data_IF_206185290352
#
_entry.id   IF_206185290352
#
_cell.length_a   1.000
_cell.length_b   1.000
_cell.length_c   1.000
_cell.angle_alpha   90.00
_cell.angle_beta   90.00
_cell.angle_gamma   90.00
#
_symmetry.space_group_name_H-M   'P 1'
#
loop_
_entity.id
_entity.type
_entity.pdbx_description
1 polymer ?
#
# COMPACT_ATOMS: atom_id res chain seq x y z
N UNK A 1 -26.91 -0.07 27.86
CA UNK A 1 -25.92 -0.12 27.69
C UNK A 1 -25.79 -0.45 26.34
N UNK A 2 -25.95 -2.50 26.03
CA UNK A 2 -25.16 -3.13 24.35
C UNK A 2 -25.79 -2.26 23.55
N UNK A 3 -27.15 -1.53 23.28
CA UNK A 3 -27.96 -0.83 22.26
C UNK A 3 -26.54 0.18 21.98
N UNK A 4 -26.47 1.43 23.16
CA UNK A 4 -25.92 2.17 22.39
C UNK A 4 -24.53 2.26 22.17
N UNK A 5 -23.97 0.99 22.63
CA UNK A 5 -22.54 0.96 21.71
C UNK A 5 -22.89 0.29 20.72
N UNK A 6 -23.61 -0.65 19.93
CA UNK A 6 -23.64 -0.35 18.53
C UNK A 6 -24.22 0.37 17.82
N UNK A 7 -25.22 1.40 18.30
CA UNK A 7 -25.09 2.71 17.47
C UNK A 7 -23.87 3.24 17.84
N UNK A 8 -23.18 3.82 18.38
CA UNK A 8 -22.02 4.28 18.39
C UNK A 8 -20.80 3.85 17.76
N UNK A 9 -20.48 2.04 17.55
CA UNK A 9 -20.19 1.70 16.65
C UNK A 9 -20.44 1.70 15.46
N UNK A 10 -21.55 1.70 15.23
CA UNK A 10 -22.33 1.82 13.53
C UNK A 10 -21.95 3.79 13.32
N UNK A 11 -22.22 4.39 14.07
CA UNK A 11 -22.06 5.89 13.59
C UNK A 11 -20.76 6.17 13.22
N UNK A 12 -19.54 5.64 14.35
CA UNK A 12 -18.17 5.97 13.97
C UNK A 12 -17.70 5.14 12.87
N UNK A 13 -17.88 4.14 12.47
CA UNK A 13 -17.58 3.49 11.00
C UNK A 13 -18.30 4.15 10.20
N UNK A 14 -19.29 4.07 10.08
CA UNK A 14 -20.26 5.24 8.97
C UNK A 14 -19.81 6.51 8.73
N UNK A 15 -19.36 7.58 9.92
CA UNK A 15 -18.61 8.53 9.99
C UNK A 15 -17.05 8.60 9.67
N UNK A 16 -16.26 7.47 9.63
CA UNK A 16 -15.16 7.05 9.27
C UNK A 16 -14.96 6.75 7.74
N UNK A 17 -16.41 5.94 7.46
CA UNK A 17 -16.41 5.91 5.51
C UNK A 17 -17.27 7.20 5.21
N UNK A 18 -17.95 8.36 5.71
CA UNK A 18 -18.15 9.36 4.65
C UNK A 18 -17.20 10.21 5.04
N UNK A 19 -16.49 10.01 5.98
CA UNK A 19 -15.43 11.22 5.63
C UNK A 19 -14.11 10.70 4.96
N UNK A 20 -14.13 9.21 4.56
CA UNK A 20 -12.83 8.75 4.11
C UNK A 20 -13.31 9.16 2.38
N UNK A 21 -14.66 8.54 2.53
CA UNK A 21 -15.31 9.06 0.99
C UNK A 21 -15.80 10.50 0.74
N UNK A 22 -15.72 11.98 1.45
CA UNK A 22 -15.57 13.43 1.22
C UNK A 22 -13.93 13.65 1.14
N UNK A 23 -12.98 12.73 2.00
CA UNK A 23 -11.89 13.51 1.42
C UNK A 23 -10.81 12.60 0.09
N UNK A 24 -11.74 11.62 0.08
CA UNK A 24 -11.51 10.91 -1.31
C UNK A 24 -12.11 11.22 -2.52
N UNK A 25 -13.04 12.15 -2.79
CA UNK A 25 -13.90 12.72 -3.14
C UNK A 25 -13.10 14.13 -3.92
N UNK A 26 -12.77 14.82 -2.49
CA UNK A 26 -11.75 15.71 -2.76
C UNK A 26 -10.74 15.81 -2.81
N UNK A 27 -10.24 14.87 -2.47
CA UNK A 27 -8.77 14.79 -3.11
C UNK A 27 -8.37 14.30 -4.92
N UNK A 28 -9.76 13.79 -5.12
CA UNK A 28 -9.85 13.47 -6.85
C UNK A 28 -10.09 14.41 -7.50
N UNK A 29 -11.14 15.16 -6.62
CA UNK A 29 -11.38 16.97 -7.55
C UNK A 29 -10.31 17.43 -7.39
N UNK A 30 -9.44 18.03 -6.33
CA UNK A 30 -8.27 18.84 -6.28
C UNK A 30 -7.33 17.92 -6.82
N UNK A 31 -7.09 16.67 -7.11
CA UNK A 31 -6.53 16.27 -8.29
C UNK A 31 -6.57 16.61 -9.50
N UNK A 32 -7.76 16.24 -10.02
CA UNK A 32 -7.96 16.81 -11.57
C UNK A 32 -8.10 18.07 -11.86
N UNK A 33 -8.52 18.96 -10.75
CA UNK A 33 -8.06 20.06 -10.68
C UNK A 33 -6.10 20.91 -11.01
N UNK A 34 -5.74 20.11 -10.06
CA UNK A 34 -4.30 20.39 -10.10
C UNK A 34 -3.59 19.48 -11.21
N UNK A 35 -4.17 18.29 -12.29
CA UNK A 35 -3.88 17.83 -13.37
C UNK A 35 -4.52 18.60 -14.79
N UNK A 36 -5.07 19.67 -14.21
CA UNK A 36 -5.74 20.16 -15.19
C UNK A 36 -5.22 21.51 -15.57
N UNK A 37 -4.02 22.26 -14.98
CA UNK A 37 -3.46 23.31 -14.13
C UNK A 37 -2.03 22.82 -14.74
N UNK A 38 -1.39 21.93 -15.23
CA UNK A 38 -0.01 21.35 -16.21
C UNK A 38 0.02 21.95 -17.31
N UNK A 39 0.87 22.99 -17.28
CA UNK A 39 1.36 23.27 -18.57
C UNK A 39 1.55 22.25 -19.82
N UNK A 40 1.00 22.50 -20.90
CA UNK A 40 0.88 21.22 -21.93
C UNK A 40 2.21 21.49 -22.46
N UNK A 41 3.99 20.30 -21.64
CA UNK A 41 4.64 20.24 -21.91
C UNK A 41 5.51 19.50 -21.51
N UNK A 42 5.29 18.67 -20.39
CA UNK A 42 6.12 17.98 -19.48
C UNK A 42 5.31 16.66 -19.18
N UNK A 43 4.24 16.21 -19.60
CA UNK A 43 3.87 14.84 -19.32
C UNK A 43 4.69 14.19 -20.41
N UNK A 44 4.88 12.83 -19.44
CA UNK A 44 5.39 11.51 -20.05
C UNK A 44 4.34 10.75 -21.07
N UNK A 45 4.24 11.13 -22.68
CA UNK A 45 3.75 10.57 -23.07
C UNK A 45 2.87 9.19 -22.84
N UNK A 46 3.54 8.17 -21.77
CA UNK A 46 3.72 6.74 -21.74
C UNK A 46 2.42 7.23 -20.98
N UNK A 47 2.64 8.32 -19.73
CA UNK A 47 1.80 8.39 -18.56
C UNK A 47 0.28 8.76 -19.58
N UNK A 48 0.18 9.53 -20.34
CA UNK A 48 -0.82 10.27 -21.19
C UNK A 48 -1.64 8.88 -21.84
N UNK A 49 -1.02 8.22 -22.74
CA UNK A 49 -1.38 7.06 -23.05
C UNK A 49 -2.05 6.06 -22.19
N UNK A 50 -1.64 5.41 -21.25
CA UNK A 50 -1.90 4.65 -19.89
C UNK A 50 -3.24 5.64 -19.90
N UNK A 51 -3.81 7.20 -19.36
CA UNK A 51 -5.10 7.00 -18.89
C UNK A 51 -6.17 7.20 -20.28
N UNK A 52 -5.52 7.41 -21.46
CA UNK A 52 -6.13 7.13 -22.29
C UNK A 52 -6.86 5.70 -22.38
N UNK A 53 -6.25 4.95 -22.22
CA UNK A 53 -6.38 3.32 -22.32
C UNK A 53 -7.57 2.81 -21.18
N UNK A 54 -7.35 3.44 -20.15
CA UNK A 54 -8.21 3.46 -19.09
C UNK A 54 -9.55 4.43 -19.39
N UNK A 55 -9.53 5.28 -19.93
CA UNK A 55 -10.81 5.60 -20.78
C UNK A 55 -11.50 5.23 -21.52
N UNK A 56 -10.78 4.65 -22.27
CA UNK A 56 -11.36 3.56 -23.77
C UNK A 56 -11.96 2.57 -22.74
N UNK A 57 -11.18 1.84 -22.17
CA UNK A 57 -11.84 0.73 -21.17
C UNK A 57 -12.77 0.97 -20.52
N UNK A 58 -13.25 2.26 -19.90
CA UNK A 58 -14.15 2.83 -19.31
C UNK A 58 -15.41 2.62 -20.04
N UNK A 59 -15.30 3.23 -21.09
CA UNK A 59 -16.32 3.21 -22.78
C UNK A 59 -16.59 1.93 -22.83
N UNK A 60 -15.94 1.03 -22.34
CA UNK A 60 -15.87 -0.10 -22.88
C UNK A 60 -15.73 -0.98 -24.27
N UNK A 61 -14.89 -0.18 -25.06
CA UNK A 61 -13.77 0.13 -26.34
C UNK A 61 -12.55 -1.01 -25.56
N UNK A 62 -12.83 -2.10 -25.53
CA UNK A 62 -11.94 -2.98 -25.08
C UNK A 62 -10.88 -3.25 -25.99
N UNK A 63 -11.02 -3.31 -27.71
CA UNK A 63 -9.63 -3.43 -28.70
C UNK A 63 -8.47 -1.84 -28.79
N UNK A 64 -9.62 -1.03 -28.27
CA UNK A 64 -8.80 0.43 -28.11
C UNK A 64 -7.91 0.43 -27.31
N UNK A 65 -8.50 0.30 -25.90
CA UNK A 65 -8.00 0.08 -24.78
C UNK A 65 -6.32 -0.83 -24.60
N UNK A 66 -6.95 -2.15 -25.19
CA UNK A 66 -5.48 -3.39 -25.35
C UNK A 66 -4.55 -2.00 -26.12
N UNK A 67 -4.45 -1.97 -27.57
CA UNK A 67 -3.89 -1.27 -28.20
C UNK A 67 -2.56 -0.01 -27.44
N UNK A 68 -3.73 0.63 -26.97
CA UNK A 68 -3.71 2.30 -26.10
C UNK A 68 -2.48 1.52 -24.81
N UNK A 69 -3.02 0.57 -24.17
CA UNK A 69 -2.25 0.05 -23.07
C UNK A 69 -0.76 -0.34 -23.83
N UNK A 70 -0.63 -1.40 -25.10
CA UNK A 70 0.17 -1.78 -25.69
C UNK A 70 1.62 -0.57 -26.15
N UNK A 71 0.81 0.53 -26.47
CA UNK A 71 1.88 1.77 -26.91
C UNK A 71 2.29 2.15 -25.76
N UNK A 72 1.08 2.67 -24.97
CA UNK A 72 2.06 3.15 -23.27
C UNK A 72 3.36 1.89 -22.81
N UNK A 73 3.22 0.71 -22.62
CA UNK A 73 4.17 -0.62 -22.03
C UNK A 73 5.11 -0.14 -22.98
N UNK A 74 5.45 -0.31 -24.43
CA UNK A 74 6.34 -0.24 -25.13
C UNK A 74 7.34 0.77 -24.79
N UNK A 75 6.61 2.27 -24.19
CA UNK A 75 7.34 3.24 -24.28
C UNK A 75 7.47 3.11 -22.44
N UNK A 76 7.76 1.97 -21.49
CA UNK A 76 8.16 1.97 -20.71
C UNK A 76 6.98 2.22 -19.38
N UNK A 77 5.63 2.25 -19.87
CA UNK A 77 5.15 2.55 -18.90
C UNK A 77 4.07 1.14 -17.38
N UNK A 78 5.16 1.06 -16.67
CA UNK A 78 4.79 -0.19 -15.93
C UNK A 78 3.51 -0.82 -16.03
N UNK A 79 3.03 0.07 -15.58
CA UNK A 79 1.39 -0.17 -15.06
C UNK A 79 0.75 -0.34 -16.66
N UNK A 80 0.73 -0.10 -17.86
CA UNK A 80 0.36 -0.25 -18.75
C UNK A 80 0.51 -2.15 -19.22
N UNK A 81 1.71 -2.29 -18.34
CA UNK A 81 2.63 -3.63 -19.37
C UNK A 81 1.78 -4.45 -18.33
N UNK A 82 1.93 -4.49 -17.12
CA UNK A 82 0.27 -4.92 -15.77
C UNK A 82 -0.40 -5.67 -16.80
N UNK A 83 -1.29 -4.04 -16.73
CA UNK A 83 -2.87 -4.27 -17.52
C UNK A 83 -2.53 -5.08 -19.05
N UNK A 84 -1.88 -5.44 -19.77
CA UNK A 84 -1.92 -6.22 -21.05
C UNK A 84 -1.46 -7.41 -20.93
N UNK A 85 -0.92 -7.78 -19.53
CA UNK A 85 -0.72 -9.01 -19.04
C UNK A 85 -2.14 -9.52 -18.47
N UNK A 86 -2.88 -8.77 -17.84
CA UNK A 86 -4.08 -9.33 -16.91
C UNK A 86 -5.11 -9.23 -18.51
N UNK A 87 -5.05 -8.77 -19.36
CA UNK A 87 -5.68 -9.01 -20.56
C UNK A 87 -5.97 -10.10 -21.22
N UNK A 88 -4.21 -10.68 -21.57
CA UNK A 88 -4.02 -11.99 -21.86
C UNK A 88 -4.14 -12.75 -20.93
N UNK A 89 -4.32 -12.97 -19.33
CA UNK A 89 -4.81 -13.82 -19.11
C UNK A 89 -5.96 -14.25 -18.53
N UNK A 90 -6.90 -12.64 -18.74
CA UNK A 90 -8.04 -13.35 -18.61
C UNK A 90 -8.93 -13.51 -20.24
N UNK A 91 -8.56 -13.58 -21.15
CA UNK A 91 -9.22 -13.32 -22.34
C UNK A 91 -10.20 -12.24 -22.58
N UNK A 92 -9.97 -11.42 -22.19
CA UNK A 92 -10.66 -10.27 -22.06
C UNK A 92 -10.81 -9.23 -23.40
N UNK A 93 -12.05 -9.74 -24.61
CA UNK A 93 -11.86 -8.66 -25.74
C UNK A 93 -10.94 -9.31 -26.97
N UNK A 94 -10.02 -10.88 -25.97
CA UNK A 94 -9.15 -11.50 -27.31
C UNK A 94 -9.27 -12.79 -26.70
N UNK A 95 -8.61 -13.89 -27.95
CA UNK A 95 -8.31 -15.49 -26.49
C UNK A 95 -7.16 -14.95 -25.73
N UNK A 96 -7.57 -16.16 -25.01
CA UNK A 96 -6.68 -16.12 -23.15
C UNK A 96 -5.40 -16.89 -23.62
N UNK A 97 -4.08 -16.07 -23.67
CA UNK A 97 -2.54 -16.28 -24.01
C UNK A 97 -1.88 -16.53 -22.79
N UNK A 98 -1.51 -17.56 -22.01
CA UNK A 98 -0.85 -17.43 -20.69
C UNK A 98 0.33 -17.37 -20.55
N UNK A 99 1.12 -17.31 -22.28
CA UNK A 99 2.27 -17.48 -22.19
C UNK A 99 2.72 -16.12 -22.79
N UNK A 100 1.88 -14.99 -23.75
CA UNK A 100 1.86 -13.70 -23.68
C UNK A 100 1.76 -12.72 -22.09
N UNK A 101 0.87 -13.66 -21.35
CA UNK A 101 0.47 -13.05 -20.50
C UNK A 101 1.65 -12.53 -19.18
N UNK A 102 2.62 -14.28 -19.67
CA UNK A 102 3.79 -14.29 -18.37
C UNK A 102 5.03 -13.62 -19.25
N UNK A 103 5.06 -13.33 -20.42
CA UNK A 103 6.21 -12.34 -20.87
C UNK A 103 5.73 -10.56 -20.48
N UNK A 104 4.35 -10.43 -20.62
CA UNK A 104 4.11 -9.39 -20.13
C UNK A 104 4.51 -8.78 -19.05
N UNK A 105 3.70 -9.95 -17.58
CA UNK A 105 4.26 -9.96 -16.72
C UNK A 105 5.39 -9.65 -16.28
N UNK A 106 6.64 -10.51 -16.62
CA UNK A 106 7.68 -9.89 -16.66
C UNK A 106 8.65 -8.37 -16.96
N UNK A 107 7.93 -8.32 -18.02
CA UNK A 107 8.03 -7.10 -18.57
C UNK A 107 7.56 -6.10 -17.47
N UNK A 108 6.40 -6.19 -16.92
CA UNK A 108 5.80 -5.15 -16.09
C UNK A 108 6.71 -5.49 -14.69
N UNK A 109 6.91 -6.45 -14.37
CA UNK A 109 8.20 -6.31 -13.08
C UNK A 109 9.25 -5.69 -13.45
N UNK A 110 10.20 -6.22 -14.70
CA UNK A 110 11.06 -5.20 -14.54
C UNK A 110 11.10 -3.82 -15.15
N UNK A 111 9.83 -3.32 -15.30
CA UNK A 111 9.79 -1.77 -15.79
C UNK A 111 9.36 -1.38 -13.64
N UNK A 112 8.95 -2.01 -12.51
CA UNK A 112 9.05 -1.93 -11.87
C UNK A 112 7.43 -1.33 -11.50
N UNK A 113 6.59 -2.47 -11.90
CA UNK A 113 4.95 -2.99 -11.55
C UNK A 113 5.09 -3.26 -10.20
N UNK A 114 4.37 -2.75 -9.19
CA UNK A 114 5.11 -3.70 -7.69
C UNK A 114 3.76 -4.91 -7.39
N UNK A 115 2.52 -4.98 -8.36
CA UNK A 115 1.85 -6.09 -8.78
C UNK A 115 2.57 -7.41 -9.40
N UNK A 116 3.25 -6.77 -10.83
CA UNK A 116 3.58 -8.03 -11.74
C UNK A 116 5.24 -8.89 -10.53
N UNK A 117 5.54 -7.86 -9.96
CA UNK A 117 6.89 -7.89 -9.04
C UNK A 117 6.14 -8.93 -7.70
N UNK A 118 5.27 -8.93 -7.40
CA UNK A 118 4.80 -9.51 -6.28
C UNK A 118 4.34 -10.68 -7.14
N UNK A 119 3.59 -11.36 -8.15
CA UNK A 119 3.36 -11.91 -8.50
C UNK A 119 4.44 -12.82 -9.29
N UNK A 120 5.64 -12.39 -9.55
CA UNK A 120 7.04 -12.92 -10.13
C UNK A 120 7.17 -13.62 -8.26
N UNK A 121 7.25 -12.51 -7.56
CA UNK A 121 7.66 -13.30 -5.94
C UNK A 121 7.52 -14.16 -5.47
N UNK A 122 5.75 -14.24 -5.78
CA UNK A 122 5.45 -15.71 -4.98
C UNK A 122 5.52 -16.68 -6.16
N UNK A 123 5.45 -16.61 -7.04
CA UNK A 123 5.48 -17.76 -8.07
C UNK A 123 6.69 -18.36 -7.55
N UNK A 124 8.28 -17.71 -7.65
CA UNK A 124 9.28 -18.17 -7.03
C UNK A 124 9.21 -18.73 -5.66
N UNK A 125 8.61 -17.64 -4.61
CA UNK A 125 8.05 -18.39 -2.89
C UNK A 125 7.81 -19.85 -3.36
N UNK A 126 6.46 -20.06 -4.00
CA UNK A 126 5.71 -21.27 -3.63
C UNK A 126 6.38 -22.21 -4.78
N UNK A 127 6.76 -22.17 -5.74
CA UNK A 127 7.48 -22.74 -6.87
C UNK A 127 6.35 -23.29 -7.60
N UNK A 128 5.25 -22.67 -8.03
CA UNK A 128 3.67 -22.74 -8.83
C UNK A 128 4.29 -21.94 -10.46
N UNK A 129 4.60 -22.71 -11.30
CA UNK A 129 5.05 -22.41 -12.70
C UNK A 129 6.31 -22.36 -13.03
N UNK A 130 7.32 -21.73 -12.14
CA UNK A 130 8.75 -21.82 -11.70
C UNK A 130 9.13 -22.88 -10.51
N UNK A 131 10.64 -23.36 -10.71
CA UNK A 131 11.45 -23.77 -9.99
C UNK A 131 11.27 -23.15 -8.80
N UNK A 132 11.53 -23.40 -7.40
CA UNK A 132 11.17 -22.68 -6.44
C UNK A 132 12.84 -22.07 -6.30
N UNK A 133 12.45 -20.83 -5.66
CA UNK A 133 13.82 -19.98 -5.71
C UNK A 133 13.75 -18.58 -4.32
N UNK A 134 13.82 -19.19 -2.71
CA UNK A 134 13.37 -17.94 -2.19
C UNK A 134 14.36 -17.27 -2.09
N UNK A 135 15.40 -16.75 -2.85
CA UNK A 135 16.93 -15.54 -2.64
C UNK A 135 15.67 -14.66 -4.02
N UNK A 136 15.59 -15.34 -5.04
CA UNK A 136 14.94 -14.95 -6.27
C UNK A 136 13.54 -14.32 -5.82
N UNK A 137 12.37 -14.50 -5.00
CA UNK A 137 11.55 -14.48 -4.76
C UNK A 137 11.66 -13.67 -3.57
N UNK A 138 12.55 -13.12 -2.75
CA UNK A 138 12.88 -12.05 -1.69
C UNK A 138 13.46 -10.38 -2.01
N UNK A 139 14.21 -10.51 -3.50
CA UNK A 139 14.09 -9.78 -3.87
C UNK A 139 12.67 -9.05 -4.61
N UNK A 140 12.09 -9.77 -5.57
CA UNK A 140 11.39 -9.31 -6.20
C UNK A 140 10.08 -9.33 -5.34
N UNK A 141 9.54 -9.55 -3.79
CA UNK A 141 8.93 -8.92 -3.22
C UNK A 141 9.49 -7.68 -2.12
N UNK A 142 10.69 -7.95 -2.20
CA UNK A 142 11.19 -6.33 -1.40
C UNK A 142 10.89 -5.17 -2.20
N UNK A 143 10.88 -5.58 -3.61
CA UNK A 143 11.08 -4.00 -4.53
C UNK A 143 9.49 -3.91 -4.48
N UNK A 144 8.22 -5.11 -4.72
CA UNK A 144 6.66 -4.50 -4.14
C UNK A 144 6.40 -3.94 -2.99
N UNK A 145 7.33 -4.78 -1.75
CA UNK A 145 7.18 -4.59 -0.26
C UNK A 145 7.21 -2.88 -0.16
N UNK A 146 8.58 -2.47 -1.09
CA UNK A 146 8.90 -0.96 -0.48
C UNK A 146 7.84 -0.08 -1.26
N UNK A 147 7.48 -0.83 -2.25
CA UNK A 147 5.99 0.05 -2.93
C UNK A 147 4.84 0.04 -2.60
N UNK A 148 4.91 -0.45 -1.16
CA UNK A 148 3.67 -0.67 0.07
C UNK A 148 2.64 -1.93 -0.66
N UNK A 149 2.96 -2.92 -1.46
CA UNK A 149 2.21 -3.66 -2.17
C UNK A 149 2.22 -4.75 -0.70
N UNK A 150 0.49 -4.69 -0.11
CA UNK A 150 0.37 -5.51 1.48
C UNK A 150 0.88 -6.88 1.42
N UNK A 151 0.52 -7.55 0.19
CA UNK A 151 0.66 -8.80 0.41
C UNK A 151 1.99 -9.06 0.22
N UNK A 152 2.67 -8.23 -0.41
CA UNK A 152 4.41 -8.74 -0.55
C UNK A 152 4.99 -8.38 1.10
N UNK A 153 4.73 -7.09 1.67
CA UNK A 153 5.56 -6.52 2.87
C UNK A 153 5.14 -8.09 3.59
N UNK A 154 3.69 -9.25 3.60
CA UNK A 154 3.59 -9.70 4.20
C UNK A 154 4.31 -11.02 4.09
N UNK A 155 4.30 -11.72 2.39
CA UNK A 155 5.10 -12.48 2.92
C UNK A 155 6.90 -12.22 2.70
N UNK A 156 7.20 -11.10 2.62
CA UNK A 156 8.97 -10.63 3.02
C UNK A 156 8.72 -10.75 4.38
N UNK A 157 7.40 -10.45 5.11
CA UNK A 157 7.78 -10.81 7.04
C UNK A 157 7.67 -12.10 7.37
N UNK A 158 7.22 -13.01 6.33
CA UNK A 158 7.69 -14.47 6.34
C UNK A 158 8.79 -14.85 5.83
N UNK A 159 9.08 -14.24 5.06
CA UNK A 159 10.49 -14.93 4.41
C UNK A 159 11.37 -14.50 5.57
N UNK A 160 11.70 -12.95 6.42
CA UNK A 160 12.37 -12.94 7.36
C UNK A 160 12.13 -13.81 8.81
N UNK A 161 10.63 -13.77 8.53
CA UNK A 161 10.57 -15.10 10.18
C UNK A 161 11.04 -16.30 10.04
N UNK A 162 11.44 -16.94 8.57
CA UNK A 162 11.42 -18.39 8.73
C UNK A 162 12.69 -17.93 7.86
N UNK A 163 13.51 -17.30 7.73
CA UNK A 163 15.00 -17.24 6.71
C UNK A 163 15.20 -17.94 5.57
N UNK A 164 13.58 -17.10 4.60
CA UNK A 164 13.95 -18.34 3.26
C UNK A 164 13.90 -16.96 2.54
N UNK A 165 15.13 -17.12 2.01
CA UNK A 165 15.80 -16.55 0.85
C UNK A 165 16.43 -15.12 1.48
N UNK A 166 16.07 -15.06 2.66
CA UNK A 166 17.27 -13.98 3.69
C UNK A 166 17.48 -14.25 5.04
N UNK A 167 18.53 -13.80 5.62
CA UNK A 167 18.39 -14.03 6.90
C UNK A 167 17.72 -14.17 7.78
N UNK A 168 17.74 -14.99 8.91
CA UNK A 168 16.04 -14.94 9.54
C UNK A 168 16.27 -13.75 10.64
N UNK A 169 15.41 -12.82 11.12
CA UNK A 169 15.36 -11.52 11.32
C UNK A 169 13.83 -11.29 11.92
N UNK A 170 13.93 -11.86 13.09
CA UNK A 170 12.28 -10.92 14.07
C UNK A 170 11.99 -9.81 13.50
N UNK A 171 12.91 -8.92 13.95
CA UNK A 171 12.71 -7.42 14.05
C UNK A 171 12.17 -6.82 12.67
N UNK A 172 12.81 -7.47 11.55
CA UNK A 172 12.39 -7.12 10.14
C UNK A 172 11.51 -7.84 9.42
N UNK A 173 10.69 -9.32 10.15
CA UNK A 173 9.88 -9.73 10.14
C UNK A 173 8.86 -8.69 10.63
N UNK A 174 8.58 -8.42 11.97
CA UNK A 174 7.57 -7.89 12.73
C UNK A 174 7.10 -6.34 11.78
N UNK A 175 8.63 -5.97 11.49
CA UNK A 175 8.24 -4.43 10.89
C UNK A 175 7.63 -4.51 9.50
N UNK A 176 7.64 -5.84 8.71
CA UNK A 176 7.36 -5.53 7.69
C UNK A 176 5.52 -6.21 7.93
N UNK A 177 5.21 -7.14 9.02
CA UNK A 177 4.31 -7.59 9.44
C UNK A 177 2.99 -6.29 9.81
N UNK A 178 3.97 -5.14 10.22
CA UNK A 178 3.41 -4.21 11.25
C UNK A 178 2.40 -3.28 10.00
N UNK A 179 3.76 -3.20 8.72
CA UNK A 179 3.15 -2.77 7.38
C UNK A 179 1.67 -2.66 6.68
N UNK A 180 1.56 -4.51 6.64
CA UNK A 180 1.21 -5.06 5.99
C UNK A 180 -0.36 -5.03 6.95
N UNK A 181 -0.29 -4.66 8.21
CA UNK A 181 -0.84 -5.08 9.31
C UNK A 181 -1.90 -3.52 9.23
N UNK A 182 -1.67 -2.09 9.07
CA UNK A 182 -1.75 -0.99 9.08
C UNK A 182 -2.65 -0.74 7.70
N UNK A 183 -2.21 -1.69 6.72
CA UNK A 183 -2.97 -1.26 5.82
C UNK A 183 -4.41 -2.75 5.82
N UNK A 184 -4.63 -2.91 7.03
CA UNK A 184 -5.64 -3.94 7.17
C UNK A 184 -5.75 -5.23 6.77
N UNK A 185 -4.99 -6.24 6.41
CA UNK A 185 -4.59 -7.58 5.97
C UNK A 185 -4.66 -8.36 7.34
N UNK A 186 -5.68 -9.21 7.44
CA UNK A 186 -6.13 -9.90 8.55
C UNK A 186 -4.57 -11.15 9.20
N UNK A 187 -4.23 -11.67 7.90
CA UNK A 187 -2.89 -12.40 8.05
C UNK A 187 -1.76 -11.63 8.63
N UNK A 188 -1.91 -10.61 8.30
CA UNK A 188 -0.10 -9.60 8.82
C UNK A 188 -0.99 -9.36 10.42
N UNK A 189 -2.15 -8.70 10.39
CA UNK A 189 -2.84 -8.31 12.04
C UNK A 189 -2.34 -9.33 12.71
N UNK A 190 -2.49 -10.91 12.32
CA UNK A 190 -2.84 -11.81 12.81
C UNK A 190 -1.29 -11.65 13.56
N UNK A 191 -0.06 -12.23 12.62
CA UNK A 191 1.09 -12.18 12.91
C UNK A 191 1.53 -10.95 13.49
N UNK A 192 1.48 -9.92 13.16
CA UNK A 192 2.09 -9.01 14.14
C UNK A 192 1.81 -8.63 15.20
N UNK A 193 0.11 -9.26 15.47
CA UNK A 193 -0.58 -9.40 17.44
C UNK A 193 0.46 -10.23 18.08
N UNK A 194 0.74 -11.49 17.42
CA UNK A 194 1.50 -12.62 17.39
C UNK A 194 2.77 -11.49 18.26
N UNK A 195 3.78 -11.56 17.38
CA UNK A 195 4.67 -10.87 17.46
C UNK A 195 4.78 -10.00 18.79
N UNK A 196 3.62 -9.02 18.54
CA UNK A 196 3.27 -7.67 20.03
C UNK A 196 3.24 -9.32 21.18
N UNK A 197 2.37 -10.24 21.17
CA UNK A 197 2.05 -11.16 22.61
C UNK A 197 3.29 -12.21 22.80
N UNK A 198 4.37 -11.96 21.80
CA UNK A 198 5.93 -12.99 22.24
C UNK A 198 6.87 -12.27 22.51
N UNK A 199 6.76 -11.03 22.22
CA UNK A 199 7.92 -10.09 22.12
C UNK A 199 9.16 -10.54 21.43
N UNK A 200 8.11 -11.01 19.91
CA UNK A 200 9.49 -11.34 18.80
C UNK A 200 9.64 -9.91 17.73
N UNK A 201 10.88 -9.55 18.36
CA UNK A 201 11.99 -8.85 17.10
C UNK A 201 11.20 -7.50 17.86
N UNK A 202 10.54 -7.54 19.10
CA UNK A 202 10.40 -6.49 19.49
C UNK A 202 10.04 -6.13 20.99
N UNK A 203 10.19 -5.55 21.87
CA UNK A 203 9.37 -5.80 23.40
C UNK A 203 7.90 -6.15 23.63
N UNK A 204 8.01 -7.08 24.04
CA UNK A 204 6.51 -7.34 24.61
C UNK A 204 5.94 -6.39 25.05
N UNK A 205 3.98 -6.70 24.59
CA UNK A 205 3.04 -5.83 24.87
C UNK A 205 1.57 -6.43 24.36
N UNK A 206 0.99 -7.11 25.48
CA UNK A 206 -0.17 -7.91 25.70
C UNK A 206 -1.33 -7.25 25.00
N UNK A 207 -1.54 -6.06 25.30
CA UNK A 207 -2.41 -5.12 24.86
C UNK A 207 -2.55 -4.47 23.45
N UNK A 208 -1.21 -4.50 23.01
CA UNK A 208 -1.27 -4.48 21.82
C UNK A 208 -1.70 -5.55 20.81
N UNK A 209 -1.04 -6.78 21.19
CA UNK A 209 -1.37 -8.02 20.84
C UNK A 209 -2.36 -8.52 20.62
N UNK A 210 -3.07 -8.19 21.45
CA UNK A 210 -4.74 -8.50 22.16
C UNK A 210 -5.90 -7.51 20.85
N UNK A 211 -5.25 -6.30 20.92
CA UNK A 211 -5.53 -5.38 19.97
C UNK A 211 -5.13 -5.43 18.56
N UNK A 212 -4.32 -6.52 18.11
CA UNK A 212 -4.50 -6.49 16.55
C UNK A 212 -4.84 -7.84 16.44
N UNK A 213 -4.92 -8.67 17.31
CA UNK A 213 -5.60 -10.11 16.86
C UNK A 213 -6.71 -9.96 16.97
N UNK A 214 -7.90 -9.00 17.50
CA UNK A 214 -8.87 -8.81 17.46
C UNK A 214 -9.24 -7.81 16.51
N UNK A 215 -8.57 -7.01 15.59
CA UNK A 215 -8.69 -7.01 14.48
C UNK A 215 -8.31 -7.76 13.12
N UNK A 216 -7.27 -8.34 13.28
CA UNK A 216 -7.99 -9.62 12.72
C UNK A 216 -8.98 -10.56 12.69
N UNK A 217 -9.18 -10.82 13.68
CA UNK A 217 -10.55 -11.57 13.63
C UNK A 217 -11.73 -10.69 13.10
N UNK A 218 -11.61 -9.24 13.29
CA UNK A 218 -12.82 -8.92 12.08
C UNK A 218 -12.63 -9.07 10.72
N UNK A 219 -11.12 -9.35 10.55
CA UNK A 219 -11.16 -9.56 9.20
C UNK A 219 -10.96 -11.33 8.57
N UNK A 220 -11.83 -11.89 9.68
CA UNK A 220 -12.17 -13.40 9.18
C UNK A 220 -10.84 -14.43 9.53
N UNK A 221 -9.74 -13.52 9.87
CA UNK A 221 -8.97 -14.71 10.30
C UNK A 221 -9.16 -15.68 11.27
N UNK A 222 -8.98 -17.33 11.22
CA UNK A 222 -9.55 -18.17 11.58
C UNK A 222 -9.30 -18.22 13.17
N UNK A 223 -7.70 -18.04 13.73
CA UNK A 223 -7.18 -18.52 14.53
C UNK A 223 -7.01 -17.24 15.44
N UNK A 224 -7.43 -15.74 15.41
CA UNK A 224 -7.24 -14.69 15.56
C UNK A 224 -8.23 -14.92 16.85
N UNK A 225 -9.30 -15.09 16.79
CA UNK A 225 -10.49 -15.17 17.90
C UNK A 225 -9.65 -16.29 19.36
N UNK A 226 -9.59 -17.16 18.90
CA UNK A 226 -8.68 -17.80 20.10
C UNK A 226 -7.69 -17.71 20.68
N UNK A 227 -6.88 -17.22 19.54
CA UNK A 227 -5.36 -16.55 20.48
C UNK A 227 -5.97 -15.32 21.71
N UNK A 228 -6.89 -14.40 20.65
CA UNK A 228 -7.22 -13.13 21.52
C UNK A 228 -7.93 -13.62 22.94
N UNK A 229 -8.75 -14.51 23.29
CA UNK A 229 -9.98 -15.25 24.03
C UNK A 229 -8.30 -15.47 25.10
N UNK A 230 -7.32 -15.95 24.63
CA UNK A 230 -6.11 -16.60 25.69
C UNK A 230 -5.45 -15.37 26.09
N UNK A 231 -5.77 -14.59 25.42
CA UNK A 231 -4.52 -12.93 25.98
C UNK A 231 -5.53 -12.61 27.02
N UNK A 232 -6.70 -12.33 26.80
CA UNK A 232 -7.96 -11.67 27.18
C UNK A 232 -7.72 -11.61 29.12
N UNK A 233 -7.55 -12.75 29.63
CA UNK A 233 -7.15 -12.68 31.37
C UNK A 233 -5.75 -12.39 31.50
N UNK A 234 -5.16 -12.16 30.72
CA UNK A 234 -3.60 -11.86 31.40
C UNK A 234 -3.89 -10.10 30.93
N UNK A 235 -4.70 -9.52 30.50
CA UNK A 235 -4.87 -7.89 30.68
C UNK A 235 -5.71 -7.55 31.95
N UNK A 236 -5.12 -6.81 32.41
CA UNK A 236 -5.81 -5.36 33.43
C UNK A 236 -6.99 -4.82 32.73
N UNK A 237 -7.75 -4.70 33.72
CA UNK A 237 -8.88 -4.16 33.23
C UNK A 237 -8.99 -1.98 32.38
N UNK A 238 -8.02 -1.94 32.41
CA UNK A 238 -6.88 -0.48 32.03
C UNK A 238 -6.62 -0.82 30.95
N UNK A 239 -5.44 -2.18 30.90
CA UNK A 239 -5.02 -2.51 29.47
C UNK A 239 -5.77 -2.57 28.44
N UNK A 240 -6.97 -3.54 28.62
CA UNK A 240 -8.26 -3.94 28.11
C UNK A 240 -9.16 -3.05 27.44
N UNK A 241 -9.18 -2.23 28.37
CA UNK A 241 -9.96 -0.97 27.81
C UNK A 241 -8.98 0.22 27.03
N UNK A 242 -7.69 0.56 26.94
CA UNK A 242 -6.93 0.58 26.42
C UNK A 242 -7.22 0.25 24.63
N UNK A 243 -6.94 -1.12 24.82
CA UNK A 243 -7.04 -1.90 23.62
C UNK A 243 -8.26 -2.02 23.02
N UNK A 244 -9.38 -1.75 23.63
CA UNK A 244 -10.48 -1.68 22.71
C UNK A 244 -11.03 -0.20 22.60
N UNK A 245 -10.54 0.70 23.14
CA UNK A 245 -10.78 2.23 22.65
C UNK A 245 -9.38 2.07 21.38
N UNK A 246 -8.83 1.57 21.19
CA UNK A 246 -7.35 1.34 20.33
C UNK A 246 -8.18 0.98 18.77
N UNK A 247 -8.34 -0.19 19.27
CA UNK A 247 -9.25 -1.17 18.18
C UNK A 247 -10.70 -0.25 17.56
N UNK A 248 -10.85 0.60 18.23
CA UNK A 248 -12.59 1.09 17.66
C UNK A 248 -11.84 2.81 17.25
N UNK A 249 -10.76 2.63 17.47
CA UNK A 249 -10.36 4.09 16.84
C UNK A 249 -9.52 3.72 15.15
N UNK A 250 -9.30 2.13 15.31
CA UNK A 250 -8.26 2.10 14.15
C UNK A 250 -8.89 1.81 13.30
N UNK A 251 -8.96 3.06 11.89
CA UNK A 251 -9.02 2.56 11.04
C UNK A 251 -8.34 1.96 9.98
N UNK A 252 -8.81 0.99 9.41
CA UNK A 252 -7.46 0.13 8.41
C UNK A 252 -7.18 1.13 7.47
N UNK A 253 -5.96 1.88 7.68
CA UNK A 253 -5.20 2.42 6.84
C UNK A 253 -5.47 1.63 5.16
N UNK A 254 -6.44 2.17 4.79
CA UNK A 254 -6.34 2.17 2.90
C UNK A 254 -5.49 3.86 3.34
N UNK A 255 -4.39 3.68 4.16
CA UNK A 255 -3.54 5.07 3.52
C UNK A 255 -3.53 5.23 1.87
N UNK A 256 -4.04 6.00 1.34
CA UNK A 256 -3.82 6.38 -0.05
C UNK A 256 -2.32 6.63 0.63
N UNK A 257 -1.45 5.88 0.19
CA UNK A 257 0.01 5.90 1.42
C UNK A 257 0.69 7.39 0.58
N UNK A 258 0.47 7.85 2.04
CA UNK A 258 1.17 8.83 2.35
C UNK A 258 2.28 9.23 1.32
N UNK A 259 2.90 7.98 1.04
CA UNK A 259 4.11 7.60 -0.16
C UNK A 259 3.91 7.37 -1.35
N UNK A 260 2.76 7.09 -1.64
CA UNK A 260 2.11 6.62 -2.69
C UNK A 260 2.13 7.84 -3.69
N UNK A 261 2.66 7.57 -5.67
CA UNK A 261 2.73 8.26 -6.02
C UNK A 261 2.23 9.68 -6.15
N UNK A 262 0.28 9.48 -6.02
CA UNK A 262 -0.60 10.76 -6.38
C UNK A 262 -0.12 11.65 -5.39
N UNK A 263 0.25 11.30 -3.67
CA UNK A 263 0.48 11.90 -2.63
C UNK A 263 2.19 12.94 -2.85
N UNK A 264 2.73 11.83 -3.38
CA UNK A 264 4.29 12.44 -3.36
C UNK A 264 4.07 13.36 -4.61
N UNK A 265 3.61 13.00 -5.45
CA UNK A 265 3.06 14.41 -7.07
C UNK A 265 2.40 15.52 -6.25
N UNK A 266 1.47 15.71 -5.22
CA UNK A 266 1.04 16.30 -4.60
C UNK A 266 1.96 17.42 -3.91
N UNK A 267 2.69 16.62 -2.82
CA UNK A 267 3.88 17.31 -2.25
C UNK A 267 4.85 17.76 -2.46
N UNK A 268 5.42 17.06 -4.03
CA UNK A 268 6.21 17.85 -4.91
C UNK A 268 6.41 19.01 -5.31
N UNK A 269 4.71 19.01 -6.21
CA UNK A 269 4.05 19.95 -6.67
C UNK A 269 4.37 21.31 -5.66
N UNK A 270 3.06 20.97 -4.44
CA UNK A 270 3.03 21.92 -3.30
C UNK A 270 4.43 22.41 -2.79
N UNK A 271 5.15 21.45 -2.39
CA UNK A 271 6.88 22.17 -1.85
C UNK A 271 7.22 22.96 -3.54
N UNK A 272 7.38 22.83 -4.42
CA UNK A 272 7.93 23.37 -5.79
C UNK A 272 7.52 24.93 -5.49
N UNK A 273 6.01 24.98 -5.75
CA UNK A 273 5.09 26.54 -5.58
C UNK A 273 5.74 27.16 -4.23
N UNK A 274 6.28 26.43 -3.31
CA UNK A 274 6.71 27.04 -2.23
C UNK A 274 8.20 27.37 -2.31
N UNK A 275 8.94 27.16 -3.21
CA UNK A 275 10.59 27.34 -3.35
C UNK A 275 11.01 26.05 -2.97
N UNK A 276 10.42 25.20 -2.39
CA UNK A 276 11.23 24.25 -1.92
C UNK A 276 11.85 23.15 -3.16
N UNK A 277 13.20 22.80 -3.62
CA UNK A 277 13.22 22.55 -4.79
C UNK A 277 12.94 20.81 -4.56
N UNK A 278 11.88 20.20 -4.78
CA UNK A 278 11.05 18.76 -4.50
C UNK A 278 11.51 17.92 -5.92
N UNK A 279 11.90 18.40 -7.02
CA UNK A 279 12.72 17.55 -8.22
C UNK A 279 10.65 18.14 -9.14
N UNK A 280 11.39 16.99 -10.15
CA UNK A 280 10.15 16.94 -11.47
C UNK A 280 8.87 16.22 -10.31
N UNK A 281 7.64 16.62 -10.98
CA UNK A 281 6.49 16.25 -10.24
C UNK A 281 6.03 14.80 -10.73
N UNK A 282 6.39 14.13 -10.75
CA UNK A 282 6.72 12.85 -10.98
C UNK A 282 6.13 11.44 -10.01
N UNK A 283 5.88 11.33 -8.71
CA UNK A 283 5.17 10.92 -7.58
C UNK A 283 6.21 10.29 -7.00
N UNK A 284 7.79 10.70 -7.43
CA UNK A 284 9.02 9.39 -7.53
C UNK A 284 9.92 10.02 -5.56
N UNK A 285 9.90 8.79 -4.72
CA UNK A 285 10.30 9.94 -3.60
C UNK A 285 12.10 9.88 -3.61
N UNK A 286 12.63 10.57 -4.81
CA UNK A 286 14.08 10.61 -4.93
C UNK A 286 14.55 11.62 -3.78
N UNK A 287 15.96 11.36 -4.30
CA UNK A 287 16.55 12.17 -3.01
C UNK A 287 16.40 13.55 -2.84
N UNK A 288 16.06 14.49 -3.78
CA UNK A 288 15.77 16.33 -3.99
C UNK A 288 14.28 16.02 -3.35
N UNK A 289 13.30 15.13 -3.66
CA UNK A 289 11.99 14.99 -3.44
C UNK A 289 12.01 15.30 -1.45
N UNK A 290 12.75 14.06 -0.76
CA UNK A 290 13.43 13.93 0.32
C UNK A 290 13.66 14.98 1.29
N UNK A 291 14.92 15.79 0.73
CA UNK A 291 15.72 16.95 1.16
C UNK A 291 14.42 18.05 1.26
N UNK A 292 13.53 18.35 -0.12
CA UNK A 292 12.67 19.24 0.58
C UNK A 292 11.93 19.09 1.01
N UNK A 293 11.09 17.96 1.71
CA UNK A 293 10.17 17.39 2.97
C UNK A 293 10.83 17.81 3.77
N UNK A 294 12.06 17.49 3.84
CA UNK A 294 13.00 17.27 5.78
C UNK A 294 13.49 19.24 5.85
N UNK A 295 13.60 19.85 4.92
CA UNK A 295 13.78 21.06 4.95
C UNK A 295 12.37 22.36 5.03
N UNK A 296 11.35 21.57 4.44
CA UNK A 296 10.02 21.87 4.30
C UNK A 296 9.71 22.01 6.29
N UNK A 297 9.86 20.40 6.84
CA UNK A 297 9.62 20.39 7.90
C UNK A 297 10.21 20.97 9.31
N UNK A 298 11.47 20.76 8.55
CA UNK A 298 12.11 22.24 9.52
C UNK A 298 12.26 23.27 9.84
N UNK A 299 11.58 24.13 9.01
CA UNK A 299 11.13 25.45 8.67
C UNK A 299 9.67 25.77 9.21
N UNK A 300 9.22 24.63 9.35
CA UNK A 300 7.76 24.77 9.93
C UNK A 300 7.60 23.85 11.26
N UNK A 301 8.89 23.59 11.57
CA UNK A 301 8.69 23.20 13.04
C UNK A 301 8.05 21.84 13.23
N UNK A 302 8.07 21.00 12.46
CA UNK A 302 7.54 19.31 12.02
C UNK A 302 8.85 18.28 12.38
N UNK A 303 8.12 17.37 12.78
CA UNK A 303 9.61 16.33 13.16
C UNK A 303 10.11 15.77 11.51
N UNK A 304 11.70 16.12 11.40
CA UNK A 304 11.96 16.05 10.57
C UNK A 304 12.80 15.20 10.31
N UNK A 305 11.60 13.75 9.19
CA UNK A 305 12.11 12.48 8.70
C UNK A 305 12.00 11.95 7.53
N UNK A 306 11.94 13.62 6.83
CA UNK A 306 11.84 13.24 5.04
C UNK A 306 10.27 12.51 4.66
N UNK A 307 9.76 12.12 5.01
CA UNK A 307 8.42 11.54 5.30
C UNK A 307 7.46 12.07 4.87
N UNK A 308 6.37 11.63 4.02
CA UNK A 308 5.13 11.73 3.44
C UNK A 308 4.22 11.84 4.77
N UNK A 309 3.79 12.34 5.62
CA UNK A 309 3.26 12.24 6.70
C UNK A 309 1.86 12.68 6.54
N UNK A 310 1.04 12.23 7.41
CA UNK A 310 -0.67 13.12 7.26
C UNK A 310 -0.48 14.64 7.64
N UNK A 311 0.31 14.61 8.69
CA UNK A 311 0.67 16.11 9.19
C UNK A 311 0.79 17.37 8.33
N UNK A 312 2.27 16.61 7.20
CA UNK A 312 2.60 17.44 5.81
C UNK A 312 1.66 17.98 5.23
N UNK A 313 0.98 16.82 4.37
CA UNK A 313 -0.13 16.76 3.69
C UNK A 313 -0.68 17.50 4.40
N UNK A 314 -2.08 17.76 5.47
CA UNK A 314 -2.38 18.69 6.16
C UNK A 314 -1.52 20.02 5.85
N UNK A 315 -0.82 20.19 6.47
CA UNK A 315 -0.33 21.85 6.70
C UNK A 315 0.50 22.13 4.67
N UNK A 316 0.41 21.33 3.80
CA UNK A 316 0.76 22.12 2.51
C UNK A 316 -0.72 22.44 2.06
N UNK A 317 -1.91 21.73 2.44
CA UNK A 317 -3.16 22.05 1.85
C UNK A 317 -4.03 23.52 3.12
N UNK A 318 -3.30 23.74 4.34
CA UNK A 318 -3.95 24.81 5.11
C UNK A 318 -3.47 26.15 4.45
N UNK A 319 -2.45 25.82 3.50
CA UNK A 319 -1.84 27.44 2.78
C UNK A 319 -2.19 27.42 1.11
#
# INVERSE_FOLDING_TARGET
MRAICAVALAATLAACSADLRATLERAGRDLNAALGADPPGNRDPADTLYREALQSRAQGDESRAFATFVDAAERGHAGAAYEVSRIYAEGKGRPQDLDAAADWTGRAARLGDPRAQFLIGSAYYSGIGVAQDYAVAASYLSDAAEQDHAQAQYLLGEAYSNGRGVAQDAAWAARWYGKAAAQGMAQAQYAYGVAHAAGLGMPENLSRGYAWLRLAERGRHAEASTLAERLAPRLNEAERAAAENWIAAFCPHREPAYGGAASLMFVQHALNRRGFDAGPVDGIAGARTRAAIERYQRENGIPVDGQVTRDLLERLRAR
#
